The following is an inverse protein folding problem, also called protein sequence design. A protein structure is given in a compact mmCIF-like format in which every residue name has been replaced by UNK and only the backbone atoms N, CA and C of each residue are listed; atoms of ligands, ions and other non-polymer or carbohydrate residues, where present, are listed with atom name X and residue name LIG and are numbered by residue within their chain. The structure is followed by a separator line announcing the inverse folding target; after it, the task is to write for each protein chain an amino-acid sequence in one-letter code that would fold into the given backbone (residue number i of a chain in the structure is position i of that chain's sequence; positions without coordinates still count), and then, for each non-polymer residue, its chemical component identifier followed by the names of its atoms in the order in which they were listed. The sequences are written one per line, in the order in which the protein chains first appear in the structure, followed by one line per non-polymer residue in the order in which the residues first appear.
data_IF_631905942766
#
_entry.id   IF_631905942766
#
_cell.length_a   1.000
_cell.length_b   1.000
_cell.length_c   1.000
_cell.angle_alpha   90.00
_cell.angle_beta   90.00
_cell.angle_gamma   90.00
#
_symmetry.space_group_name_H-M   'P 1'
#
loop_
_entity.id
_entity.type
_entity.pdbx_description
1 polymer ?
#
# COMPACT_ATOMS: atom_id res chain seq x y z
N UNK A 1 5.37 10.14 39.98
CA UNK A 1 5.89 11.48 39.89
C UNK A 1 6.12 11.89 38.74
N UNK A 2 6.17 13.04 38.47
CA UNK A 2 6.56 13.73 37.15
C UNK A 2 8.27 13.14 36.50
N UNK A 3 8.38 12.05 36.63
CA UNK A 3 9.66 11.53 35.29
C UNK A 3 9.19 11.57 33.61
N UNK A 4 10.39 11.74 33.01
CA UNK A 4 9.72 12.08 31.42
C UNK A 4 8.91 12.79 31.47
N UNK A 5 8.85 14.24 31.61
CA UNK A 5 7.76 14.84 31.09
C UNK A 5 6.18 14.71 31.59
N UNK A 6 5.84 13.08 32.00
CA UNK A 6 4.28 13.39 32.15
C UNK A 6 3.88 13.42 33.51
N UNK A 7 3.21 14.50 34.03
CA UNK A 7 2.46 14.31 35.20
C UNK A 7 0.63 14.16 35.53
N UNK A 8 0.69 13.22 35.81
CA UNK A 8 -1.01 12.45 36.01
C UNK A 8 -1.29 12.93 37.10
N UNK A 9 -0.79 13.62 38.00
CA UNK A 9 -1.12 13.76 39.88
C UNK A 9 -2.81 14.91 39.59
N UNK A 10 -2.43 15.44 38.45
CA UNK A 10 -3.67 16.24 38.81
C UNK A 10 -4.91 15.90 37.42
N UNK A 11 -4.52 14.78 36.96
CA UNK A 11 -5.08 14.21 35.70
C UNK A 11 -6.07 12.55 35.94
N UNK A 12 -7.09 12.68 35.65
CA UNK A 12 -8.11 11.19 36.37
C UNK A 12 -8.18 10.26 34.65
N UNK A 13 -8.46 8.77 35.15
CA UNK A 13 -8.27 8.02 33.81
C UNK A 13 -7.30 7.67 32.88
N UNK A 14 -6.49 7.77 33.30
CA UNK A 14 -4.81 7.28 32.85
C UNK A 14 -4.38 6.55 33.00
N UNK A 15 -4.09 5.21 32.07
CA UNK A 15 -3.26 4.19 32.43
C UNK A 15 -2.19 4.58 32.25
N UNK A 16 -0.81 3.99 32.93
CA UNK A 16 0.19 4.45 32.22
C UNK A 16 1.33 3.13 32.92
N UNK A 17 2.27 2.65 32.17
CA UNK A 17 3.25 1.60 32.19
C UNK A 17 4.60 2.34 32.26
N UNK A 18 5.77 2.64 33.20
CA UNK A 18 6.61 3.22 32.99
C UNK A 18 8.17 1.62 33.00
N UNK A 19 9.20 2.53 32.29
CA UNK A 19 10.26 1.97 32.91
C UNK A 19 11.02 1.98 34.21
N UNK A 20 11.78 1.43 34.58
CA UNK A 20 12.26 1.33 36.08
C UNK A 20 13.53 2.80 36.44
N UNK A 21 13.47 3.96 35.84
CA UNK A 21 13.37 5.18 35.60
C UNK A 21 12.38 5.92 36.27
N UNK A 22 11.18 5.61 35.92
CA UNK A 22 9.91 6.46 35.63
C UNK A 22 9.58 6.88 34.09
N UNK A 23 10.32 6.32 33.46
CA UNK A 23 10.08 7.43 32.32
C UNK A 23 8.48 6.51 31.39
N UNK A 24 7.41 6.87 31.34
CA UNK A 24 6.21 6.43 30.50
C UNK A 24 6.52 6.12 29.25
N UNK A 25 6.23 4.24 28.91
CA UNK A 25 6.49 3.89 27.98
C UNK A 25 5.25 3.45 27.14
N UNK A 26 4.22 2.91 28.18
CA UNK A 26 2.93 3.23 27.19
C UNK A 26 1.92 3.81 28.06
N UNK A 27 1.21 5.05 27.88
CA UNK A 27 -0.41 5.68 28.37
C UNK A 27 -1.25 5.37 27.29
N UNK A 28 -2.32 5.42 28.64
CA UNK A 28 -3.85 5.22 27.68
C UNK A 28 -4.20 6.69 28.51
N UNK A 29 -4.54 7.73 27.87
CA UNK A 29 -5.46 8.53 28.52
C UNK A 29 -7.09 8.59 28.69
N UNK A 30 -7.23 10.18 29.45
CA UNK A 30 -9.01 9.79 29.56
C UNK A 30 -9.73 9.88 28.13
N UNK A 31 -8.97 10.23 26.89
CA UNK A 31 -9.89 9.90 25.91
C UNK A 31 -9.87 8.42 25.10
N UNK A 32 -8.93 7.82 25.48
CA UNK A 32 -8.66 6.19 24.90
C UNK A 32 -7.95 6.59 24.25
N UNK A 33 -6.96 7.72 24.04
CA UNK A 33 -5.84 7.61 23.37
C UNK A 33 -4.62 6.89 23.80
N UNK A 34 -4.16 5.67 22.66
CA UNK A 34 -2.95 4.93 23.44
C UNK A 34 -1.61 5.41 22.70
N UNK A 35 -0.88 5.67 23.84
CA UNK A 35 0.65 6.23 23.87
C UNK A 35 1.85 5.36 23.92
N UNK A 36 2.37 4.91 22.73
CA UNK A 36 3.64 4.04 22.70
C UNK A 36 4.70 4.63 23.06
N UNK A 37 5.84 4.78 23.80
CA UNK A 37 7.59 5.52 23.40
C UNK A 37 7.09 6.44 23.61
N UNK A 38 5.54 7.63 23.52
CA UNK A 38 6.14 9.03 23.62
C UNK A 38 4.99 9.19 25.22
N UNK A 39 4.73 10.47 25.30
CA UNK A 39 4.43 11.34 26.45
C UNK A 39 2.86 12.12 26.27
N UNK A 40 3.29 12.26 24.74
CA UNK A 40 2.39 13.24 24.06
C UNK A 40 2.13 12.84 22.34
N UNK A 41 0.74 12.78 21.91
CA UNK A 41 1.04 12.78 20.59
C UNK A 41 1.77 14.38 19.81
N UNK A 42 2.70 13.79 19.57
CA UNK A 42 2.87 14.83 18.42
C UNK A 42 2.27 14.72 17.27
N UNK A 43 2.45 15.41 15.88
CA UNK A 43 1.73 15.12 15.03
C UNK A 43 1.31 13.99 14.42
N UNK A 44 2.45 13.33 14.93
CA UNK A 44 2.60 11.86 13.91
C UNK A 44 2.24 10.50 14.37
N UNK A 45 1.50 10.07 15.34
CA UNK A 45 1.38 9.06 16.28
C UNK A 45 -0.03 9.02 16.89
N UNK A 46 -1.15 8.82 16.22
CA UNK A 46 -1.86 7.82 16.62
C UNK A 46 -2.55 6.64 16.69
N UNK A 47 -2.37 5.89 17.04
CA UNK A 47 -2.89 4.27 17.16
C UNK A 47 -4.11 3.94 17.83
N UNK A 48 -5.03 4.21 16.79
CA UNK A 48 -6.79 4.50 17.18
C UNK A 48 -7.41 2.87 17.01
N UNK A 49 -7.33 2.63 17.75
CA UNK A 49 -8.02 1.14 17.56
C UNK A 49 -9.36 1.05 18.38
N UNK A 50 -10.39 1.44 17.37
CA UNK A 50 -11.84 1.37 17.86
C UNK A 50 -12.38 -0.01 17.25
N UNK A 51 -12.86 -0.95 18.43
CA UNK A 51 -13.90 -1.59 18.47
C UNK A 51 -14.92 -1.32 18.68
N UNK A 52 -16.10 -0.99 17.61
CA UNK A 52 -17.66 -0.86 17.96
C UNK A 52 -18.57 -1.82 16.93
N UNK A 53 -18.01 -2.82 16.39
CA UNK A 53 -19.23 -3.88 15.65
C UNK A 53 -18.23 -5.13 15.67
N UNK A 54 -19.23 -6.32 14.85
CA UNK A 54 -17.99 -7.56 14.26
C UNK A 54 -17.20 -6.83 13.33
N UNK A 55 -16.16 -6.77 13.18
CA UNK A 55 -15.17 -6.44 12.25
C UNK A 55 -14.34 -5.40 12.91
N UNK A 56 -13.32 -5.38 13.58
CA UNK A 56 -12.15 -4.60 13.57
C UNK A 56 -11.48 -3.28 12.73
N UNK A 57 -11.31 -2.53 12.63
CA UNK A 57 -10.75 -1.90 11.64
C UNK A 57 -9.53 -0.66 12.12
N UNK A 58 -8.63 -0.82 11.56
CA UNK A 58 -7.52 0.62 11.21
C UNK A 58 -8.00 1.60 11.20
N UNK A 59 -8.19 2.66 11.54
CA UNK A 59 -8.68 4.24 11.28
C UNK A 59 -7.55 5.23 11.95
N UNK A 60 -7.18 5.54 10.58
CA UNK A 60 -6.13 6.85 10.45
C UNK A 60 -6.74 8.51 9.99
N UNK A 61 -6.70 9.23 11.09
CA UNK A 61 -7.53 10.19 10.95
C UNK A 61 -6.87 11.78 11.26
N UNK A 62 -6.57 13.14 10.18
CA UNK A 62 -6.40 14.12 10.27
C UNK A 62 -7.63 15.01 10.42
N UNK A 63 -7.63 16.68 11.35
CA UNK A 63 -8.49 17.34 11.41
C UNK A 63 -8.26 18.31 9.91
N UNK A 64 -7.24 18.22 8.89
CA UNK A 64 -7.26 18.92 8.01
C UNK A 64 -7.32 18.35 6.53
N UNK A 65 -7.54 19.46 5.76
CA UNK A 65 -8.23 18.88 4.67
C UNK A 65 -6.77 18.90 3.43
N UNK A 66 -6.12 19.18 3.72
CA UNK A 66 -4.41 19.73 3.08
C UNK A 66 -3.66 18.13 2.82
N UNK A 67 -2.91 18.09 2.47
CA UNK A 67 -2.58 16.46 1.79
C UNK A 67 -1.49 16.03 3.39
N UNK A 68 -1.98 14.75 3.89
CA UNK A 68 -1.77 14.28 4.93
C UNK A 68 -1.42 12.70 4.98
N UNK A 69 -0.25 12.41 5.19
CA UNK A 69 0.18 10.94 5.09
C UNK A 69 -0.08 10.03 6.16
N UNK A 70 -0.77 8.94 5.83
CA UNK A 70 -1.72 8.35 7.15
C UNK A 70 -0.35 6.97 7.58
N UNK A 71 0.30 7.01 6.21
CA UNK A 71 1.02 5.23 6.29
C UNK A 71 2.06 5.68 5.98
N UNK A 72 3.76 5.66 5.99
CA UNK A 72 4.75 5.23 5.35
C UNK A 72 5.17 4.05 4.84
N UNK A 73 5.33 3.53 3.86
CA UNK A 73 6.32 2.28 3.97
C UNK A 73 8.01 2.38 3.90
N UNK A 74 8.65 1.85 4.48
CA UNK A 74 9.97 2.32 4.06
C UNK A 74 11.07 0.71 4.00
N UNK A 75 12.06 1.14 3.85
CA UNK A 75 13.11 -0.14 3.87
C UNK A 75 14.14 0.06 4.31
N UNK A 76 15.60 -0.48 3.77
CA UNK A 76 17.03 -0.27 3.43
C UNK A 76 17.39 1.07 2.66
N UNK A 77 16.03 1.32 1.58
CA UNK A 77 16.37 2.57 0.90
C UNK A 77 15.73 3.56 1.10
N UNK A 78 15.12 3.81 2.26
CA UNK A 78 14.20 4.65 2.49
C UNK A 78 13.18 4.37 2.61
N UNK A 79 12.24 5.51 2.32
CA UNK A 79 10.73 5.66 2.19
C UNK A 79 10.56 5.40 0.86
N UNK A 80 9.93 4.13 0.14
CA UNK A 80 9.37 3.75 -1.13
C UNK A 80 8.26 3.76 -1.29
N UNK A 81 6.65 3.75 -0.38
CA UNK A 81 5.49 4.29 -0.47
C UNK A 81 4.67 4.86 0.49
N UNK A 82 3.89 5.12 0.44
CA UNK A 82 2.57 5.77 1.25
C UNK A 82 1.66 5.54 1.01
N UNK A 83 0.75 5.93 2.15
CA UNK A 83 -1.09 5.94 1.82
C UNK A 83 -0.99 7.66 2.47
N UNK A 84 -1.83 8.36 1.65
CA UNK A 84 -2.33 9.56 1.87
C UNK A 84 -3.76 10.27 1.15
N UNK A 85 -4.24 11.55 1.92
CA UNK A 85 -5.40 11.91 1.99
C UNK A 85 -4.87 13.73 1.63
N UNK A 86 -5.74 14.34 0.02
CA UNK A 86 -5.74 15.63 0.29
C UNK A 86 -7.11 16.16 -0.17
N UNK A 87 -7.36 16.83 0.59
CA UNK A 87 -9.29 17.38 0.59
C UNK A 87 -10.23 15.89 0.24
N UNK A 88 -10.93 15.55 -0.55
CA UNK A 88 -11.96 14.23 -0.44
C UNK A 88 -11.12 12.99 -1.11
N UNK A 89 -9.34 13.27 -1.53
CA UNK A 89 -9.38 12.09 -2.36
C UNK A 89 -7.89 10.95 -1.65
N UNK A 90 -8.45 9.88 -1.54
CA UNK A 90 -6.94 8.92 -1.12
C UNK A 90 -6.07 8.61 -2.34
N UNK A 91 -4.66 8.79 -2.17
CA UNK A 91 -3.79 8.59 -2.89
C UNK A 91 -2.85 7.22 -2.37
N UNK A 92 -2.15 6.09 -3.30
CA UNK A 92 -1.31 5.29 -3.12
C UNK A 92 -0.41 5.72 -3.70
N UNK A 93 0.88 5.82 -2.99
CA UNK A 93 1.91 6.62 -3.87
C UNK A 93 3.18 5.15 -3.25
N UNK A 94 3.93 5.22 -4.66
CA UNK A 94 4.75 4.49 -5.01
C UNK A 94 6.19 5.64 -5.14
N UNK A 95 7.23 5.35 -4.92
CA UNK A 95 8.58 6.22 -5.12
C UNK A 95 8.90 6.24 -6.54
N UNK A 96 8.86 7.35 -7.22
CA UNK A 96 9.01 7.06 -8.95
C UNK A 96 9.68 8.79 -9.00
N UNK A 97 10.82 9.08 -8.56
CA UNK A 97 11.43 10.32 -8.44
C UNK A 97 12.85 9.63 -10.01
N UNK A 98 12.96 10.55 -10.69
CA UNK A 98 14.30 10.51 -11.76
C UNK A 98 15.14 10.35 -11.02
N UNK A 99 15.97 11.05 -9.80
CA UNK A 99 17.06 10.74 -9.31
C UNK A 99 17.12 8.82 -8.62
N UNK A 100 16.39 8.35 -8.96
CA UNK A 100 16.60 6.53 -8.38
C UNK A 100 16.84 5.98 -9.19
N UNK A 101 16.67 6.57 -10.53
CA UNK A 101 16.33 5.56 -11.76
C UNK A 101 17.58 6.06 -13.04
N UNK A 102 18.16 4.89 -13.26
CA UNK A 102 19.12 5.08 -14.22
C UNK A 102 18.85 4.19 -15.79
N UNK A 103 19.66 4.20 -16.66
CA UNK A 103 19.56 3.29 -18.18
C UNK A 103 17.71 3.22 -18.33
N UNK A 104 17.04 4.74 -18.41
CA UNK A 104 15.97 5.05 -19.07
C UNK A 104 16.08 4.77 -20.23
N UNK A 105 15.40 4.11 -20.77
CA UNK A 105 15.23 3.68 -22.14
C UNK A 105 13.52 3.74 -22.20
N UNK A 106 13.03 3.97 -23.70
CA UNK A 106 11.74 4.03 -24.03
C UNK A 106 11.11 2.35 -24.07
N UNK A 107 10.25 2.38 -23.81
CA UNK A 107 9.40 0.63 -23.89
C UNK A 107 9.04 0.59 -25.10
N UNK A 108 9.88 -0.43 -26.28
CA UNK A 108 9.69 -0.38 -27.69
C UNK A 108 9.21 -1.75 -27.76
N UNK A 109 8.18 -2.49 -28.28
CA UNK A 109 7.44 -3.46 -28.29
C UNK A 109 6.29 -3.69 -27.75
N UNK A 110 5.88 -3.11 -27.20
CA UNK A 110 4.85 -2.89 -26.03
C UNK A 110 3.28 -3.85 -26.60
N UNK A 111 3.19 -3.57 -27.83
CA UNK A 111 1.90 -4.50 -28.45
C UNK A 111 1.86 -5.82 -28.41
N UNK A 112 3.41 -6.73 -28.98
CA UNK A 112 3.23 -7.62 -28.80
C UNK A 112 3.90 -8.57 -27.28
N UNK A 113 3.78 -7.50 -26.65
CA UNK A 113 4.12 -7.99 -25.66
C UNK A 113 2.93 -8.00 -24.41
N UNK A 114 2.49 -7.07 -24.99
CA UNK A 114 0.79 -7.21 -24.13
C UNK A 114 -0.02 -7.62 -24.85
N UNK A 115 -0.33 -8.22 -26.03
CA UNK A 115 -0.85 -9.80 -26.74
C UNK A 115 -0.80 -11.07 -26.27
N UNK A 116 0.46 -10.92 -25.04
CA UNK A 116 1.13 -12.41 -24.54
C UNK A 116 0.02 -12.61 -23.05
N UNK A 117 -0.56 -11.29 -23.01
CA UNK A 117 -1.31 -11.60 -21.33
C UNK A 117 -2.40 -12.02 -21.69
N UNK A 118 -3.12 -12.89 -20.85
CA UNK A 118 -4.25 -13.55 -20.98
C UNK A 118 -5.33 -13.11 -19.83
N UNK A 119 -6.34 -12.22 -20.28
CA UNK A 119 -6.77 -12.15 -19.56
C UNK A 119 -8.43 -12.81 -18.90
N UNK A 120 -8.29 -13.33 -17.95
CA UNK A 120 -9.75 -14.32 -17.57
C UNK A 120 -10.72 -13.72 -16.91
N UNK A 121 -11.81 -14.67 -16.75
CA UNK A 121 -13.21 -14.92 -16.30
C UNK A 121 -12.99 -15.52 -14.89
N UNK A 122 -12.82 -15.35 -13.90
CA UNK A 122 -13.32 -16.74 -12.71
C UNK A 122 -14.21 -16.09 -11.42
N UNK A 123 -14.40 -17.56 -10.49
CA UNK A 123 -14.41 -16.84 -9.17
C UNK A 123 -13.54 -17.29 -8.49
N UNK A 124 -13.98 -16.91 -7.52
CA UNK A 124 -12.94 -17.27 -6.22
C UNK A 124 -13.76 -18.79 -5.63
N UNK A 125 -12.34 -19.50 -5.38
CA UNK A 125 -13.18 -20.59 -4.30
C UNK A 125 -13.95 -20.62 -3.36
N UNK A 126 -13.49 -19.45 -2.64
CA UNK A 126 -14.05 -19.16 -1.66
C UNK A 126 -15.75 -18.20 -1.72
N UNK A 127 -15.81 -18.00 -2.79
CA UNK A 127 -16.78 -17.01 -2.68
C UNK A 127 -17.04 -17.32 -4.73
N UNK A 128 -17.89 -18.50 -4.89
CA UNK A 128 -18.45 -19.39 -5.61
C UNK A 128 -19.34 -18.34 -6.80
N UNK A 129 -20.58 -17.50 -5.92
CA UNK A 129 -21.15 -16.80 -6.69
C UNK A 129 -20.88 -15.59 -7.50
N UNK A 130 -19.67 -15.02 -7.15
CA UNK A 130 -19.03 -13.62 -7.46
C UNK A 130 -18.29 -13.67 -8.47
N UNK A 131 -18.34 -13.61 -9.63
CA UNK A 131 -17.36 -13.84 -11.01
C UNK A 131 -17.06 -12.20 -11.28
N UNK A 132 -15.72 -12.50 -11.47
CA UNK A 132 -14.65 -11.26 -11.71
C UNK A 132 -13.65 -11.71 -13.17
N UNK A 133 -12.70 -10.40 -13.56
CA UNK A 133 -12.35 -10.48 -14.04
C UNK A 133 -10.88 -10.29 -13.63
N UNK A 134 -9.85 -10.56 -14.39
CA UNK A 134 -8.46 -10.59 -13.84
C UNK A 134 -7.32 -11.56 -14.97
N UNK A 135 -6.40 -11.68 -14.02
CA UNK A 135 -5.47 -12.79 -14.51
C UNK A 135 -4.81 -13.56 -13.31
N UNK A 136 -4.69 -14.59 -13.68
CA UNK A 136 -3.56 -15.80 -13.32
C UNK A 136 -2.49 -15.16 -12.98
N UNK A 137 -1.81 -15.41 -12.02
CA UNK A 137 -0.73 -14.58 -11.66
C UNK A 137 0.64 -15.13 -11.95
N UNK A 138 0.58 -16.84 -12.13
CA UNK A 138 2.11 -17.34 -12.83
C UNK A 138 2.04 -16.99 -14.15
N UNK A 139 1.08 -16.78 -14.78
CA UNK A 139 0.65 -16.44 -16.34
C UNK A 139 0.97 -15.19 -16.94
N UNK A 140 0.74 -13.95 -15.95
CA UNK A 140 1.33 -12.60 -16.16
C UNK A 140 2.93 -12.64 -15.78
N UNK A 141 3.47 -13.18 -14.77
CA UNK A 141 4.60 -13.15 -14.29
C UNK A 141 5.79 -13.71 -15.56
N UNK A 142 5.47 -14.54 -16.20
CA UNK A 142 6.33 -14.92 -17.99
C UNK A 142 6.19 -13.62 -18.86
N UNK A 143 5.48 -12.51 -18.63
CA UNK A 143 5.45 -11.61 -19.39
C UNK A 143 5.69 -10.07 -18.21
N UNK A 144 5.64 -10.27 -17.56
CA UNK A 144 5.51 -8.53 -16.57
C UNK A 144 5.89 -9.07 -15.00
N UNK A 145 7.20 -9.97 -15.01
CA UNK A 145 7.72 -10.34 -14.01
C UNK A 145 7.85 -9.57 -12.77
N UNK A 146 7.50 -7.88 -12.85
CA UNK A 146 7.66 -7.03 -11.46
C UNK A 146 6.22 -6.91 -11.27
N UNK A 147 5.02 -7.44 -12.12
CA UNK A 147 3.67 -6.98 -11.56
C UNK A 147 3.92 -8.24 -10.57
N UNK A 148 4.20 -9.12 -10.46
CA UNK A 148 4.22 -10.55 -9.15
C UNK A 148 4.75 -10.75 -8.62
N UNK A 149 4.12 -10.95 -7.11
CA UNK A 149 4.88 -11.70 -5.95
C UNK A 149 4.50 -12.65 -5.45
N UNK A 150 5.43 -13.91 -5.28
CA UNK A 150 5.67 -14.90 -4.86
C UNK A 150 5.72 -15.44 -5.79
N UNK A 151 5.96 -16.96 -5.65
CA UNK A 151 6.41 -17.88 -6.58
C UNK A 151 4.89 -18.75 -6.65
N UNK A 152 4.73 -19.21 -8.23
CA UNK A 152 4.23 -20.68 -8.45
C UNK A 152 4.14 -21.94 -7.70
N UNK A 153 3.39 -22.55 -6.97
CA UNK A 153 3.31 -23.80 -6.18
C UNK A 153 4.16 -23.81 -5.04
N UNK A 154 4.35 -22.46 -4.64
CA UNK A 154 4.93 -22.28 -3.31
C UNK A 154 4.31 -22.94 -1.97
N UNK A 155 4.96 -23.50 -0.57
CA UNK A 155 4.29 -23.80 0.33
C UNK A 155 5.43 -23.23 1.71
N UNK A 156 4.38 -23.24 2.53
CA UNK A 156 5.48 -22.93 3.71
C UNK A 156 5.87 -23.65 4.51
N UNK A 157 6.81 -24.04 5.68
CA UNK A 157 7.41 -24.81 6.44
C UNK A 157 6.50 -25.74 6.65
N UNK A 158 5.06 -25.83 6.90
CA UNK A 158 4.39 -26.38 7.34
C UNK A 158 3.50 -27.50 5.89
N UNK A 159 3.63 -27.00 4.64
CA UNK A 159 3.33 -27.18 3.49
C UNK A 159 1.64 -26.65 2.87
N UNK A 160 1.89 -25.76 3.98
CA UNK A 160 0.50 -24.84 3.58
C UNK A 160 0.74 -24.09 2.24
N UNK A 161 -0.05 -24.19 1.22
CA UNK A 161 0.05 -23.13 0.04
C UNK A 161 0.69 -21.82 0.25
N UNK A 162 1.54 -21.05 -0.58
CA UNK A 162 1.79 -19.93 -0.06
C UNK A 162 1.29 -18.75 -1.58
N UNK A 163 0.00 -18.31 -1.81
CA UNK A 163 -0.39 -17.36 -3.38
C UNK A 163 0.34 -16.64 -3.39
N UNK A 164 0.65 -16.50 -4.75
CA UNK A 164 1.04 -15.25 -5.34
C UNK A 164 0.02 -13.73 -5.43
N UNK A 165 0.71 -13.37 -5.20
CA UNK A 165 0.05 -11.76 -5.22
C UNK A 165 0.35 -11.01 -7.03
N UNK A 166 -0.58 -10.15 -7.45
CA UNK A 166 -0.38 -9.31 -8.90
C UNK A 166 -0.78 -7.78 -8.00
N UNK A 167 -0.15 -7.00 -8.28
CA UNK A 167 0.09 -5.49 -8.86
C UNK A 167 -0.55 -5.23 -10.14
N UNK A 168 -1.72 -4.88 -9.95
CA UNK A 168 -1.92 -4.31 -11.68
C UNK A 168 -1.90 -3.16 -12.19
N UNK A 169 -0.72 -2.62 -11.36
CA UNK A 169 -0.12 -0.99 -11.47
C UNK A 169 0.58 -0.92 -12.48
N UNK A 170 1.27 -2.25 -12.15
CA UNK A 170 2.57 -2.76 -12.89
C UNK A 170 2.17 -2.81 -14.72
N UNK A 171 0.75 -2.94 -15.23
CA UNK A 171 0.84 -3.11 -16.11
C UNK A 171 0.19 -2.09 -16.66
N UNK A 172 0.28 -0.62 -16.06
CA UNK A 172 -0.10 0.65 -16.67
C UNK A 172 0.58 1.32 -17.70
N UNK A 173 2.27 1.43 -17.71
CA UNK A 173 2.85 1.82 -18.99
C UNK A 173 2.90 1.02 -20.03
N UNK A 174 2.94 -0.86 -19.93
CA UNK A 174 2.53 -1.33 -20.92
C UNK A 174 1.14 -0.95 -22.04
N UNK A 175 0.27 -0.99 -20.98
CA UNK A 175 -0.65 -0.55 -21.35
C UNK A 175 -0.62 0.82 -22.33
N UNK A 176 -0.03 2.17 -21.55
CA UNK A 176 0.45 3.22 -22.26
C UNK A 176 0.96 3.50 -23.76
N UNK A 177 2.44 2.64 -23.39
CA UNK A 177 2.82 2.19 -24.35
C UNK A 177 2.20 1.51 -25.69
N UNK A 178 1.28 0.30 -25.57
CA UNK A 178 0.44 -0.02 -26.31
C UNK A 178 -0.15 0.69 -27.50
N UNK A 179 -0.97 1.34 -26.70
CA UNK A 179 -1.99 2.63 -27.23
C UNK A 179 -1.63 3.10 -27.63
N UNK A 180 0.01 4.01 -27.43
CA UNK A 180 0.62 4.66 -27.97
C UNK A 180 1.26 4.49 -29.60
N UNK A 181 1.83 3.13 -29.40
CA UNK A 181 2.04 2.14 -30.81
C UNK A 181 0.93 1.98 -31.69
N UNK A 182 -0.08 1.84 -31.25
CA UNK A 182 -1.52 1.46 -31.94
C UNK A 182 -1.84 2.92 -32.74
N UNK A 183 -1.67 3.99 -31.77
CA UNK A 183 -2.15 5.65 -31.94
C UNK A 183 -1.19 5.72 -33.41
N UNK A 184 -0.04 5.42 -33.33
CA UNK A 184 1.08 5.76 -34.07
C UNK A 184 0.69 4.67 -35.49
N UNK A 185 0.42 3.77 -35.59
CA UNK A 185 -0.54 2.63 -36.47
C UNK A 185 -1.11 3.14 -37.24
N UNK A 186 -2.15 3.25 -36.68
CA UNK A 186 -3.93 4.16 -37.39
C UNK A 186 -3.42 5.60 -37.58
N UNK A 187 -2.54 6.31 -37.46
CA UNK A 187 -1.83 7.90 -37.90
C UNK A 187 -1.59 7.58 -39.40
N UNK A 188 -0.51 6.71 -39.72
CA UNK A 188 0.02 6.22 -40.12
C UNK A 188 -1.00 5.33 -41.94
N UNK A 189 -2.21 4.56 -41.09
CA UNK A 189 -3.03 4.53 -42.20
C UNK A 189 -3.82 5.31 -42.38
N UNK A 190 -4.10 6.26 -41.66
CA UNK A 190 -5.26 7.48 -42.16
C UNK A 190 -4.14 8.59 -43.21
N UNK A 191 -3.18 8.75 -42.95
CA UNK A 191 -2.01 9.52 -43.99
C UNK A 191 -1.40 8.68 -45.09
N UNK A 192 -2.28 7.88 -45.22
CA UNK A 192 -1.84 7.21 -47.18
C UNK A 192 -2.96 7.31 -47.96
N UNK A 193 -4.13 7.93 -47.45
CA UNK A 193 -5.31 8.60 -48.24
C UNK A 193 -4.95 9.91 -49.25
#
# INVERSE_FOLDING_TARGET
GNQGGLDIRTSSNNIVLSDGDGNPRLRMDSNGSLYIGTTSLGWETAIATAYSKPGGYWKSTTNTSGTWTHQYFGNSNGWVGSIATSGSSTSYNTSSDYRLKENVVDLTGATDRLKQLNPSRFNFIADADTTVDGFLAHEVQAIVPEAITGTKDAVDADGNPEYQGIDQSKLVPLLVATIQELEARITALEGVN
#
